data_IF_769367872480
#
_entry.id   IF_769367872480
#
_cell.length_a   1.000
_cell.length_b   1.000
_cell.length_c   1.000
_cell.angle_alpha   90.00
_cell.angle_beta   90.00
_cell.angle_gamma   90.00
#
_symmetry.space_group_name_H-M   'P 1'
#
loop_
_entity.id
_entity.type
_entity.pdbx_description
1 polymer ?
#
# COMPACT_ATOMS: atom_id res chain seq x y z
N UNK A 1 -83.80 18.65 40.06
CA UNK A 1 -82.75 19.78 40.06
C UNK A 1 -82.21 19.92 38.72
N UNK A 2 -82.49 20.76 37.67
CA UNK A 2 -81.62 22.23 36.64
C UNK A 2 -81.25 20.94 35.56
N UNK A 3 -81.37 20.76 34.60
CA UNK A 3 -80.86 21.65 33.06
C UNK A 3 -79.64 21.35 32.62
N UNK A 4 -78.73 20.65 31.50
CA UNK A 4 -78.81 21.53 30.53
C UNK A 4 -78.05 20.37 29.52
N UNK A 5 -78.50 20.14 27.95
CA UNK A 5 -77.99 20.84 27.06
C UNK A 5 -76.75 20.94 26.54
N UNK A 6 -76.14 20.78 25.07
CA UNK A 6 -75.01 20.81 24.93
C UNK A 6 -73.89 20.07 24.30
N UNK A 7 -73.28 19.67 23.20
CA UNK A 7 -73.55 20.36 21.10
C UNK A 7 -72.41 19.29 20.97
N UNK A 8 -72.73 19.05 19.26
CA UNK A 8 -71.75 18.36 18.28
C UNK A 8 -70.52 19.07 18.43
N UNK A 9 -69.32 18.08 18.32
CA UNK A 9 -68.12 18.39 18.11
C UNK A 9 -67.00 17.37 16.76
N UNK A 10 -67.91 18.13 15.50
CA UNK A 10 -66.98 17.29 14.48
C UNK A 10 -65.66 18.06 14.34
N UNK A 11 -64.52 16.93 14.67
CA UNK A 11 -63.31 17.07 14.58
C UNK A 11 -62.58 17.06 13.15
N UNK A 12 -62.73 18.51 12.73
CA UNK A 12 -61.99 18.60 11.07
C UNK A 12 -60.75 18.22 11.29
N UNK A 13 -59.88 17.01 10.76
CA UNK A 13 -58.45 16.58 10.89
C UNK A 13 -57.75 17.79 9.90
N UNK A 14 -57.44 18.96 9.84
CA UNK A 14 -56.80 19.21 8.57
C UNK A 14 -55.23 18.86 8.20
N UNK A 15 -55.36 18.00 7.19
CA UNK A 15 -54.13 17.83 6.91
C UNK A 15 -52.64 19.19 5.88
N UNK A 16 -51.96 19.10 6.65
CA UNK A 16 -50.84 20.27 6.59
C UNK A 16 -50.04 19.67 5.28
N UNK A 17 -50.12 19.93 4.44
CA UNK A 17 -49.15 19.49 3.43
C UNK A 17 -47.92 20.17 3.28
N UNK A 18 -46.73 19.31 3.75
CA UNK A 18 -45.79 19.86 4.21
C UNK A 18 -44.71 19.89 2.34
N UNK A 19 -45.06 21.13 2.10
CA UNK A 19 -44.38 21.03 0.09
C UNK A 19 -43.11 21.11 0.52
N UNK A 20 -42.36 20.14 0.55
CA UNK A 20 -40.48 20.24 0.19
C UNK A 20 -40.60 21.13 -1.09
N UNK A 21 -40.10 22.21 -0.88
CA UNK A 21 -39.55 23.09 -1.97
C UNK A 21 -38.25 22.33 -2.12
N UNK A 22 -37.92 21.49 -3.00
CA UNK A 22 -36.39 21.08 -3.65
C UNK A 22 -35.70 22.25 -3.90
N UNK A 23 -35.18 22.92 -3.56
CA UNK A 23 -34.62 23.98 -3.91
C UNK A 23 -32.92 23.61 -4.06
N UNK A 24 -32.39 23.46 -5.41
CA UNK A 24 -31.26 22.33 -5.91
C UNK A 24 -30.38 22.53 -5.54
N UNK A 25 -29.58 22.19 -4.34
CA UNK A 25 -28.20 21.56 -4.03
C UNK A 25 -27.11 21.28 -5.17
N UNK A 26 -27.03 22.16 -6.46
CA UNK A 26 -25.94 21.74 -7.16
C UNK A 26 -25.18 23.06 -7.70
N UNK A 27 -25.20 23.86 -7.03
CA UNK A 27 -24.25 24.55 -6.90
C UNK A 27 -23.17 25.09 -6.00
N UNK A 28 -23.60 24.49 -4.54
CA UNK A 28 -22.46 24.67 -3.83
C UNK A 28 -21.39 23.21 -3.74
N UNK A 29 -21.69 22.42 -4.20
CA UNK A 29 -20.38 20.89 -4.63
C UNK A 29 -19.61 21.93 -5.60
N UNK A 30 -19.63 22.41 -6.55
CA UNK A 30 -18.85 22.79 -7.22
C UNK A 30 -17.70 23.71 -6.64
N UNK A 31 -17.67 24.56 -6.25
CA UNK A 31 -17.48 25.59 -6.10
C UNK A 31 -16.22 24.94 -4.81
N UNK A 32 -16.74 23.69 -3.82
CA UNK A 32 -15.76 23.39 -2.73
C UNK A 32 -15.26 22.59 -3.79
N UNK A 33 -15.53 21.30 -4.81
CA UNK A 33 -14.56 20.24 -5.23
C UNK A 33 -13.29 21.21 -6.03
N UNK A 34 -13.19 22.79 -6.73
CA UNK A 34 -12.40 23.66 -7.03
C UNK A 34 -11.37 23.72 -6.14
N UNK A 35 -11.98 24.29 -4.93
CA UNK A 35 -10.99 24.74 -3.90
C UNK A 35 -10.36 23.98 -3.26
N UNK A 36 -10.76 22.53 -3.39
CA UNK A 36 -9.84 20.96 -3.06
C UNK A 36 -8.87 20.75 -3.85
N UNK A 37 -8.94 20.99 -5.35
CA UNK A 37 -7.96 20.40 -6.28
C UNK A 37 -6.77 21.36 -6.17
N UNK A 38 -7.51 22.67 -5.93
CA UNK A 38 -6.01 23.38 -5.75
C UNK A 38 -5.67 23.04 -4.70
N UNK A 39 -6.14 22.94 -3.83
CA UNK A 39 -5.11 22.96 -2.39
C UNK A 39 -4.22 21.68 -2.10
N UNK A 40 -5.00 20.52 -3.26
CA UNK A 40 -3.87 19.19 -3.21
C UNK A 40 -2.54 19.50 -3.99
N UNK A 41 -3.37 20.20 -5.12
CA UNK A 41 -2.34 20.67 -6.35
C UNK A 41 -1.07 21.66 -5.93
N UNK A 42 -1.48 22.40 -4.98
CA UNK A 42 -0.35 23.82 -4.21
C UNK A 42 0.37 22.70 -2.97
N UNK A 43 -0.32 21.40 -2.32
CA UNK A 43 0.35 20.71 -1.62
C UNK A 43 1.61 19.56 -2.32
N UNK A 44 1.18 19.00 -3.92
CA UNK A 44 2.00 18.44 -4.55
C UNK A 44 3.29 19.45 -4.97
N UNK A 45 2.72 20.74 -5.70
CA UNK A 45 4.02 21.69 -5.88
C UNK A 45 5.03 21.83 -4.66
N UNK A 46 4.49 21.45 -3.56
CA UNK A 46 5.81 22.30 -2.63
C UNK A 46 6.92 21.44 -2.54
N UNK A 47 6.45 19.92 -2.88
CA UNK A 47 7.69 18.92 -3.10
C UNK A 47 8.34 18.81 -1.61
N UNK A 48 7.17 19.51 -0.41
CA UNK A 48 7.66 18.94 1.10
C UNK A 48 7.78 17.26 0.89
N UNK A 49 6.57 16.46 0.62
CA UNK A 49 6.13 14.92 0.28
C UNK A 49 6.37 14.43 -1.01
N UNK A 50 7.00 12.90 -1.13
CA UNK A 50 7.55 12.79 -2.68
C UNK A 50 6.23 12.00 -3.03
N UNK A 51 5.01 12.65 -3.59
CA UNK A 51 3.78 12.12 -4.02
C UNK A 51 3.35 12.89 -5.49
N UNK A 52 2.89 12.21 -6.29
CA UNK A 52 2.24 12.93 -7.64
C UNK A 52 0.62 12.61 -7.76
N UNK A 53 -0.11 13.62 -7.96
CA UNK A 53 -1.44 13.20 -8.37
C UNK A 53 -1.67 12.99 -9.73
N UNK A 54 -2.45 11.24 -9.17
CA UNK A 54 -3.29 10.96 -10.57
C UNK A 54 -4.48 11.21 -10.52
N UNK A 55 -5.25 11.38 -11.79
CA UNK A 55 -6.78 11.94 -11.97
C UNK A 55 -7.52 10.11 -11.57
N UNK A 56 -8.90 10.47 -11.41
CA UNK A 56 -9.60 9.36 -10.66
C UNK A 56 -10.09 7.91 -11.90
N UNK A 57 -9.44 7.98 -12.78
CA UNK A 57 -9.69 6.68 -14.29
C UNK A 57 -8.21 5.94 -13.45
N UNK A 58 -6.75 6.34 -13.28
CA UNK A 58 -5.74 5.59 -12.44
C UNK A 58 -6.04 4.49 -11.36
N UNK A 59 -7.32 4.82 -10.46
CA UNK A 59 -7.60 4.37 -9.23
C UNK A 59 -9.01 3.70 -9.36
N UNK A 60 -9.86 3.96 -10.79
CA UNK A 60 -10.64 3.10 -11.17
C UNK A 60 -10.63 1.39 -11.01
N UNK A 61 -9.35 1.03 -10.79
CA UNK A 61 -9.38 -0.44 -10.48
C UNK A 61 -9.82 -0.72 -9.15
N UNK A 62 -9.85 0.07 -8.01
CA UNK A 62 -9.96 0.17 -6.48
C UNK A 62 -11.93 0.07 -6.44
N UNK A 63 -12.16 -0.76 -5.71
CA UNK A 63 -13.49 -0.21 -5.26
C UNK A 63 -13.56 1.39 -4.16
N UNK A 64 -15.32 1.60 -4.42
CA UNK A 64 -15.49 3.07 -3.80
C UNK A 64 -15.33 2.33 -2.27
N UNK A 65 -15.41 1.16 -1.68
CA UNK A 65 -15.31 0.74 0.05
C UNK A 65 -13.89 0.78 0.02
N UNK A 66 -13.12 0.82 -1.11
CA UNK A 66 -11.61 0.54 -0.68
C UNK A 66 -11.09 2.14 -0.68
N UNK A 67 -11.61 3.43 -1.15
CA UNK A 67 -11.04 4.75 -1.47
C UNK A 67 -11.00 4.85 -0.12
N UNK A 68 -9.74 5.69 0.50
CA UNK A 68 -10.04 6.56 1.59
C UNK A 68 -10.46 7.54 1.50
N UNK A 69 -11.20 7.79 2.93
CA UNK A 69 -11.55 9.00 2.92
C UNK A 69 -10.70 9.98 4.17
N UNK A 70 -10.51 10.74 3.72
CA UNK A 70 -10.10 11.90 4.56
C UNK A 70 -10.74 13.44 4.90
N UNK A 71 -11.36 13.66 6.10
CA UNK A 71 -12.02 14.83 6.25
C UNK A 71 -11.73 16.52 5.73
N UNK A 72 -9.73 16.13 5.64
CA UNK A 72 -9.19 17.69 5.23
C UNK A 72 -7.87 16.75 4.13
N UNK A 73 -7.78 17.94 3.97
CA UNK A 73 -6.25 18.10 2.93
C UNK A 73 -5.31 17.85 4.06
N UNK A 74 -5.17 18.21 5.08
CA UNK A 74 -3.95 18.07 6.56
C UNK A 74 -3.97 16.94 6.67
N UNK A 75 -5.02 15.63 6.74
CA UNK A 75 -5.12 14.52 7.56
C UNK A 75 -4.63 13.86 6.05
N UNK A 76 -4.85 14.06 4.60
CA UNK A 76 -3.90 13.21 3.65
C UNK A 76 -2.60 14.12 3.39
N UNK A 77 -2.24 15.31 3.93
CA UNK A 77 -0.75 15.15 4.04
C UNK A 77 -0.40 14.39 5.17
N UNK A 78 -0.18 14.73 6.38
CA UNK A 78 0.07 13.66 7.27
C UNK A 78 -0.03 12.20 6.93
N UNK A 79 -1.03 11.35 6.28
CA UNK A 79 -1.42 10.26 6.10
C UNK A 79 0.40 9.83 4.71
N UNK A 80 0.30 10.99 3.58
CA UNK A 80 1.51 10.40 2.98
C UNK A 80 3.05 10.61 3.78
N UNK A 81 2.96 11.71 4.69
CA UNK A 81 3.96 11.78 5.50
C UNK A 81 4.75 10.92 6.11
N UNK A 82 3.52 10.11 7.25
CA UNK A 82 3.63 8.86 7.78
C UNK A 82 4.37 7.81 6.88
N UNK A 83 3.56 7.44 5.26
CA UNK A 83 4.04 6.69 4.78
C UNK A 83 5.78 7.07 4.16
N UNK A 84 6.03 8.42 3.84
CA UNK A 84 7.61 8.64 3.97
C UNK A 84 8.52 8.53 5.06
N UNK A 85 7.71 9.03 5.71
CA UNK A 85 9.21 8.56 7.15
C UNK A 85 8.89 7.10 7.79
N UNK A 86 8.44 6.14 6.57
CA UNK A 86 8.98 5.08 7.31
C UNK A 86 10.47 4.08 6.72
N UNK A 87 11.28 4.77 7.69
CA UNK A 87 12.54 4.61 6.92
C UNK A 87 13.09 3.11 6.22
N UNK A 88 13.65 3.24 5.06
CA UNK A 88 14.27 2.76 4.34
C UNK A 88 15.00 1.53 5.56
N UNK A 89 14.78 0.83 6.02
CA UNK A 89 15.51 -0.62 6.70
C UNK A 89 15.53 -1.67 6.11
N UNK A 90 17.04 -2.11 5.71
CA UNK A 90 17.17 -3.35 5.09
C UNK A 90 17.15 -4.46 5.76
N UNK A 91 16.18 -5.15 5.42
CA UNK A 91 15.45 -6.61 6.18
C UNK A 91 16.21 -7.45 5.61
N UNK A 92 16.93 -8.20 7.01
CA UNK A 92 17.87 -9.32 6.52
C UNK A 92 17.04 -10.63 6.84
N UNK A 93 17.40 -11.37 5.92
CA UNK A 93 17.09 -13.47 6.54
C UNK A 93 18.69 -14.00 6.07
N UNK A 94 18.58 -14.95 6.56
CA UNK A 94 19.61 -15.58 6.37
C UNK A 94 19.00 -17.54 6.65
N UNK A 95 19.14 -17.51 5.33
CA UNK A 95 18.68 -19.50 5.43
C UNK A 95 19.82 -20.69 5.72
N UNK A 96 19.50 -21.69 6.13
CA UNK A 96 20.76 -22.77 6.10
C UNK A 96 20.96 -24.10 5.31
N UNK A 97 21.35 -24.13 4.00
CA UNK A 97 21.37 -25.23 2.87
C UNK A 97 21.63 -26.37 3.50
N UNK A 98 22.05 -26.69 5.04
CA UNK A 98 22.78 -28.10 5.13
C UNK A 98 21.54 -29.10 5.11
N UNK A 99 20.34 -28.83 5.12
CA UNK A 99 18.80 -29.79 5.05
C UNK A 99 18.66 -29.97 3.64
N UNK A 100 19.39 -29.92 2.82
CA UNK A 100 19.34 -30.22 1.06
C UNK A 100 19.82 -30.67 0.74
N UNK A 101 21.00 -31.85 1.38
CA UNK A 101 22.06 -32.82 1.22
C UNK A 101 21.00 -34.04 1.57
N UNK A 102 19.99 -34.42 0.76
CA UNK A 102 19.62 -36.02 0.60
C UNK A 102 20.90 -36.36 -0.39
N UNK A 103 21.84 -38.07 0.45
CA UNK A 103 23.01 -38.46 -0.17
C UNK A 103 22.80 -38.56 -1.37
N UNK A 104 24.09 -37.78 -2.46
CA UNK A 104 24.26 -38.89 -3.40
C UNK A 104 25.59 -38.69 -3.13
N UNK A 105 26.63 -40.15 -2.74
CA UNK A 105 28.07 -40.77 -3.21
C UNK A 105 29.12 -39.44 -4.30
N UNK A 106 30.48 -39.74 -3.23
CA UNK A 106 31.50 -40.00 -3.83
C UNK A 106 31.68 -39.71 -5.82
N UNK A 107 31.58 -38.43 -6.32
CA UNK A 107 32.03 -38.56 -7.62
C UNK A 107 33.08 -36.85 -7.48
N UNK A 108 33.97 -37.00 -7.59
CA UNK A 108 35.07 -35.66 -8.06
C UNK A 108 34.14 -35.28 -9.16
N UNK A 109 33.42 -34.26 -8.84
CA UNK A 109 32.21 -33.70 -10.08
C UNK A 109 32.21 -32.52 -9.81
N UNK A 110 32.42 -32.06 -10.79
CA UNK A 110 32.02 -30.57 -11.75
C UNK A 110 31.11 -29.98 -10.60
N UNK A 111 32.05 -28.29 -10.38
CA UNK A 111 30.95 -27.82 -9.53
C UNK A 111 29.79 -27.33 -9.87
N UNK A 112 29.01 -27.89 -9.63
CA UNK A 112 27.17 -27.46 -10.56
C UNK A 112 26.52 -26.70 -9.54
N UNK A 113 26.25 -25.73 -10.55
CA UNK A 113 24.97 -24.65 -10.28
C UNK A 113 23.96 -25.54 -9.43
N UNK A 114 23.96 -24.99 -8.34
CA UNK A 114 22.15 -25.45 -7.63
C UNK A 114 20.99 -24.04 -7.79
N UNK A 115 20.58 -24.14 -7.48
CA UNK A 115 19.15 -23.36 -7.76
C UNK A 115 18.24 -23.07 -6.52
N UNK A 116 17.52 -22.22 -6.29
CA UNK A 116 16.76 -22.05 -5.12
C UNK A 116 15.68 -20.66 -5.49
N UNK A 117 14.72 -20.82 -4.52
CA UNK A 117 14.05 -19.20 -4.60
C UNK A 117 13.66 -18.92 -3.36
N UNK A 118 13.37 -17.67 -2.93
CA UNK A 118 13.39 -17.04 -1.79
C UNK A 118 12.19 -16.31 -1.48
N UNK A 119 11.34 -16.03 -0.93
CA UNK A 119 10.67 -14.72 -0.39
C UNK A 119 10.92 -14.37 0.77
N UNK A 120 11.37 -12.50 0.85
CA UNK A 120 11.57 -12.08 2.27
C UNK A 120 10.42 -11.07 2.07
N UNK A 121 9.53 -11.19 3.66
CA UNK A 121 8.36 -10.53 3.64
C UNK A 121 8.84 -10.08 5.29
N UNK A 122 8.70 -8.55 5.38
CA UNK A 122 8.28 -8.06 6.60
C UNK A 122 6.94 -7.10 6.80
N UNK A 123 6.62 -6.73 7.82
CA UNK A 123 5.64 -6.49 8.38
C UNK A 123 5.74 -4.79 8.00
N UNK A 124 4.62 -4.48 7.43
CA UNK A 124 4.78 -2.69 7.17
C UNK A 124 3.35 -1.74 7.15
N UNK A 125 3.12 -1.98 8.70
CA UNK A 125 1.92 -1.02 8.84
C UNK A 125 2.11 0.43 8.74
N UNK A 126 1.36 0.82 7.55
CA UNK A 126 1.03 2.14 7.69
C UNK A 126 -0.01 2.20 9.01
N UNK A 127 0.00 2.81 9.99
CA UNK A 127 -0.59 3.08 10.84
C UNK A 127 -2.01 3.68 10.67
N UNK A 128 -3.22 3.24 10.76
CA UNK A 128 -4.27 4.01 10.34
C UNK A 128 -4.93 5.44 10.83
N UNK A 129 -5.24 6.40 9.76
CA UNK A 129 -5.93 7.57 10.10
C UNK A 129 -7.26 6.96 10.17
N UNK A 130 -7.89 6.81 11.21
CA UNK A 130 -8.98 6.10 11.52
C UNK A 130 -9.36 4.19 11.61
N UNK A 131 -10.13 3.80 11.45
CA UNK A 131 -9.98 1.97 11.28
C UNK A 131 -9.46 1.58 9.81
N UNK A 132 -8.91 2.46 9.42
CA UNK A 132 -8.51 2.30 7.89
C UNK A 132 -6.82 1.89 7.53
N UNK A 133 -6.00 1.88 8.70
CA UNK A 133 -4.93 1.13 8.90
C UNK A 133 -4.43 0.20 7.63
N UNK A 134 -3.43 0.15 6.53
CA UNK A 134 -2.86 -0.66 5.73
C UNK A 134 -2.21 -1.71 6.18
N UNK A 135 -2.87 -2.81 7.12
CA UNK A 135 -2.26 -4.26 7.74
C UNK A 135 -1.39 -4.76 6.41
N UNK A 136 -0.57 -4.49 6.16
CA UNK A 136 0.09 -4.92 4.79
C UNK A 136 1.38 -5.57 5.16
N UNK A 137 2.12 -6.68 4.40
CA UNK A 137 3.33 -6.84 4.40
C UNK A 137 3.81 -6.73 3.08
N UNK A 138 4.91 -6.41 2.61
CA UNK A 138 5.79 -6.02 1.76
C UNK A 138 7.10 -7.18 1.97
N UNK A 139 6.34 -7.72 0.59
CA UNK A 139 7.22 -8.96 0.13
C UNK A 139 8.20 -8.36 -1.38
N UNK A 140 9.45 -9.18 -1.05
CA UNK A 140 10.51 -9.26 -2.48
C UNK A 140 10.26 -11.08 -2.47
N UNK A 141 10.45 -11.43 -3.35
CA UNK A 141 10.39 -13.04 -4.00
C UNK A 141 11.26 -13.33 -5.25
N UNK A 142 11.94 -13.69 -5.18
CA UNK A 142 13.00 -13.70 -6.81
C UNK A 142 13.64 -15.46 -6.48
N UNK A 143 14.21 -15.79 -7.44
CA UNK A 143 15.10 -17.20 -7.82
C UNK A 143 16.97 -16.94 -7.71
N UNK A 144 17.19 -17.56 -6.92
CA UNK A 144 18.70 -17.64 -6.57
C UNK A 144 19.53 -18.75 -7.65
N UNK A 145 20.79 -18.50 -7.62
CA UNK A 145 21.47 -19.80 -8.19
C UNK A 145 22.95 -19.51 -7.35
N UNK A 146 23.06 -20.83 -6.79
CA UNK A 146 24.68 -20.54 -5.80
C UNK A 146 25.54 -21.82 -6.03
N UNK A 147 26.77 -21.78 -5.56
CA UNK A 147 27.64 -22.98 -5.87
C UNK A 147 28.18 -23.04 -4.69
N UNK A 148 28.84 -24.30 -4.02
CA UNK A 148 29.99 -24.70 -3.10
C UNK A 148 30.86 -24.29 -3.47
N UNK A 149 31.99 -23.68 -2.90
CA UNK A 149 33.11 -23.29 -2.79
C UNK A 149 33.83 -23.37 -1.83
N UNK A 150 34.81 -24.82 -1.53
CA UNK A 150 35.35 -25.08 -0.27
C UNK A 150 34.28 -25.23 0.86
N UNK A 151 33.14 -25.71 0.82
CA UNK A 151 32.31 -25.96 1.81
C UNK A 151 31.69 -24.59 1.94
N UNK A 152 31.68 -23.51 1.26
CA UNK A 152 30.93 -22.08 1.43
C UNK A 152 29.90 -21.99 0.17
N UNK A 153 28.68 -21.72 0.76
CA UNK A 153 27.44 -21.20 -0.34
C UNK A 153 27.96 -19.85 -0.82
N UNK A 154 28.20 -19.68 -2.70
CA UNK A 154 28.27 -18.54 -3.11
C UNK A 154 26.96 -18.40 -4.15
N UNK A 155 26.55 -16.93 -3.80
CA UNK A 155 26.01 -16.93 -5.00
C UNK A 155 26.23 -16.78 -6.41
N UNK A 156 25.57 -17.07 -6.93
CA UNK A 156 26.17 -16.85 -8.56
C UNK A 156 25.35 -15.92 -9.80
N UNK A 157 23.81 -15.94 -9.46
CA UNK A 157 22.49 -15.36 -9.77
C UNK A 157 20.89 -14.78 -9.03
N UNK A 158 20.80 -13.84 -9.45
CA UNK A 158 20.00 -13.87 -8.87
C UNK A 158 18.93 -13.06 -10.09
N UNK A 159 17.10 -13.58 -10.06
CA UNK A 159 16.53 -13.44 -11.44
C UNK A 159 15.13 -13.35 -10.63
N UNK A 160 14.20 -12.58 -11.85
CA UNK A 160 12.58 -12.88 -11.53
C UNK A 160 12.14 -12.30 -10.22
N UNK A 161 12.80 -10.76 -9.79
CA UNK A 161 12.67 -10.34 -8.27
C UNK A 161 11.05 -9.78 -9.09
N UNK A 162 10.59 -10.00 -7.74
CA UNK A 162 8.79 -9.68 -7.93
C UNK A 162 8.81 -9.15 -6.41
N UNK A 163 8.05 -7.78 -6.48
CA UNK A 163 7.77 -7.48 -5.02
C UNK A 163 5.74 -7.10 -5.07
N UNK A 164 5.60 -6.62 -3.77
CA UNK A 164 3.92 -6.63 -3.70
C UNK A 164 3.40 -6.50 -2.23
N UNK A 165 2.26 -5.75 -2.56
CA UNK A 165 1.74 -5.92 -0.71
C UNK A 165 1.10 -7.45 -0.58
N UNK A 166 0.97 -8.14 0.95
CA UNK A 166 0.21 -9.09 0.88
C UNK A 166 -0.83 -8.71 2.52
N UNK A 167 -2.11 -9.38 2.65
CA UNK A 167 -2.78 -8.65 3.76
C UNK A 167 -3.55 -7.96 3.25
N UNK A 168 -3.85 -6.94 4.43
CA UNK A 168 -5.59 -6.27 4.10
C UNK A 168 -4.82 -4.87 3.32
N UNK A 169 -4.93 -5.15 2.33
CA UNK A 169 -5.11 -3.49 1.30
C UNK A 169 -6.35 -2.93 1.17
N UNK A 170 -6.52 -1.49 1.49
CA UNK A 170 -7.80 -0.70 1.52
C UNK A 170 -7.04 0.55 0.70
N UNK A 171 -7.66 0.88 -0.17
CA UNK A 171 -7.27 1.89 -0.78
C UNK A 171 -5.75 1.82 -1.71
N UNK A 172 -5.04 0.84 -1.91
CA UNK A 172 -3.43 0.86 -2.15
C UNK A 172 -3.54 -0.17 -2.70
N UNK A 173 -2.64 -0.19 -4.14
CA UNK A 173 -1.58 -1.05 -4.45
C UNK A 173 -0.13 -0.61 -4.62
N UNK A 174 0.55 -1.72 -4.48
CA UNK A 174 2.01 -1.38 -5.04
C UNK A 174 2.24 -2.26 -6.47
N UNK A 175 3.08 -0.92 -6.74
CA UNK A 175 3.91 -0.91 -8.55
C UNK A 175 5.55 -0.75 -8.56
N UNK A 176 5.90 -1.63 -8.61
CA UNK A 176 7.16 -2.18 -8.90
C UNK A 176 7.84 -2.01 -10.44
N UNK A 177 8.25 -0.95 -10.74
CA UNK A 177 9.59 -0.26 -11.46
C UNK A 177 10.66 -0.42 -11.97
N UNK A 178 11.58 -0.82 -11.15
CA UNK A 178 12.69 -1.18 -11.15
C UNK A 178 13.17 -2.41 -10.10
N UNK A 179 13.89 -2.86 -10.45
CA UNK A 179 15.11 -4.21 -9.81
C UNK A 179 16.31 -4.19 -9.76
N UNK A 180 16.99 -4.18 -8.99
CA UNK A 180 18.49 -4.55 -8.98
C UNK A 180 19.31 -5.45 -7.95
N UNK A 181 20.62 -5.87 -7.57
CA UNK A 181 20.87 -6.98 -7.04
C UNK A 181 22.13 -6.39 -7.05
N UNK A 182 23.02 -7.20 -5.81
CA UNK A 182 24.70 -6.95 -5.51
C UNK A 182 24.64 -7.89 -4.96
N UNK A 183 26.11 -8.89 -5.01
CA UNK A 183 26.96 -9.85 -4.42
C UNK A 183 27.58 -9.32 -3.50
N UNK A 184 27.50 -9.81 -1.58
CA UNK A 184 28.31 -8.99 -0.74
C UNK A 184 28.44 -10.13 -0.31
N UNK A 185 29.75 -9.68 1.23
CA UNK A 185 30.08 -10.91 1.78
C UNK A 185 29.37 -10.23 3.47
N UNK A 186 28.84 -11.23 3.29
CA UNK A 186 28.77 -11.45 5.23
C UNK A 186 29.85 -12.43 6.04
N UNK A 187 29.33 -13.08 5.65
CA UNK A 187 30.54 -14.43 6.15
C UNK A 187 31.68 -15.01 5.33
N UNK A 188 31.20 -15.43 3.94
CA UNK A 188 31.92 -15.63 3.09
C UNK A 188 31.94 -15.39 1.82
N UNK A 189 32.76 -15.45 0.63
CA UNK A 189 32.59 -14.72 -1.00
C UNK A 189 30.90 -14.77 -1.35
N UNK A 190 30.57 -13.57 -1.96
CA UNK A 190 29.40 -13.63 -2.15
C UNK A 190 28.00 -14.40 -1.56
N UNK A 191 28.39 -14.74 -0.54
CA UNK A 191 27.29 -15.14 0.94
C UNK A 191 25.89 -14.58 0.90
N UNK A 192 26.11 -13.63 0.65
CA UNK A 192 24.65 -12.43 0.87
C UNK A 192 24.42 -11.71 -0.90
N UNK A 193 23.28 -11.66 -1.01
CA UNK A 193 22.36 -11.39 -2.20
C UNK A 193 21.68 -9.68 -1.39
N UNK A 194 21.92 -8.34 -1.85
CA UNK A 194 21.54 -7.53 -1.42
C UNK A 194 20.70 -7.32 -2.83
N UNK A 195 19.18 -6.84 -2.48
CA UNK A 195 17.98 -6.80 -3.34
C UNK A 195 17.41 -5.54 -3.03
N UNK A 196 17.58 -4.61 -4.35
CA UNK A 196 17.28 -3.04 -4.07
C UNK A 196 15.85 -3.22 -5.23
N UNK A 197 14.52 -2.42 -4.67
CA UNK A 197 13.47 -2.58 -5.54
C UNK A 197 12.80 -1.09 -5.13
N UNK A 198 12.70 -0.42 -6.47
CA UNK A 198 11.78 0.69 -6.43
C UNK A 198 10.46 0.91 -7.06
N UNK A 199 9.86 1.85 -6.52
CA UNK A 199 8.30 1.16 -6.92
C UNK A 199 7.84 2.38 -6.38
N UNK A 200 5.99 2.54 -6.42
CA UNK A 200 5.43 3.47 -5.48
C UNK A 200 4.33 2.66 -5.35
N UNK A 201 3.70 3.27 -4.01
CA UNK A 201 2.47 2.73 -3.53
C UNK A 201 0.96 3.73 -4.51
N UNK A 202 0.29 3.33 -5.38
CA UNK A 202 -1.11 3.82 -6.44
C UNK A 202 -2.15 3.97 -4.91
N UNK A 203 -2.43 4.82 -4.09
CA UNK A 203 -3.65 5.28 -3.64
C UNK A 203 -4.36 5.82 -3.56
N UNK A 204 -6.07 5.62 -3.46
CA UNK A 204 -7.27 6.10 -4.24
C UNK A 204 -7.82 6.99 -3.11
N UNK A 205 -8.28 7.96 -2.86
CA UNK A 205 -8.62 8.63 -1.97
C UNK A 205 -9.60 9.70 -2.13
N UNK A 206 -10.47 10.16 -1.58
CA UNK A 206 -11.51 11.52 -1.58
C UNK A 206 -11.25 12.53 -0.12
N UNK A 207 -11.26 13.41 -0.79
CA UNK A 207 -11.20 14.42 0.24
C UNK A 207 -12.67 15.20 0.21
N UNK A 208 -13.19 15.37 1.61
CA UNK A 208 -14.61 16.52 1.05
C UNK A 208 -15.30 16.17 -0.66
N UNK A 209 -15.59 14.58 -0.70
CA UNK A 209 -16.33 14.17 -2.06
C UNK A 209 -15.90 14.30 -3.29
N UNK A 210 -14.36 14.76 -3.06
CA UNK A 210 -13.42 14.90 -4.27
C UNK A 210 -12.37 14.02 -4.30
N UNK A 211 -12.42 12.59 -4.94
CA UNK A 211 -11.90 11.44 -5.02
C UNK A 211 -10.76 11.65 -6.42
N UNK A 212 -9.81 11.01 -6.05
CA UNK A 212 -8.56 11.50 -6.44
C UNK A 212 -7.47 10.17 -6.08
N UNK A 213 -6.09 10.33 -7.22
CA UNK A 213 -5.32 9.27 -6.71
C UNK A 213 -3.99 9.97 -6.03
N UNK A 214 -3.37 9.32 -5.46
CA UNK A 214 -1.67 9.35 -5.58
C UNK A 214 -0.91 8.75 -5.59
N UNK A 215 0.45 8.80 -6.24
CA UNK A 215 1.64 7.98 -6.43
C UNK A 215 2.27 7.83 -5.85
N UNK A 216 3.21 7.57 -4.29
CA UNK A 216 3.70 7.47 -3.61
C UNK A 216 4.72 6.53 -3.51
N UNK A 217 6.13 7.62 -4.30
CA UNK A 217 7.26 6.50 -4.32
C UNK A 217 8.13 5.85 -3.15
N UNK A 218 8.71 5.05 -3.20
CA UNK A 218 9.45 4.18 -2.17
C UNK A 218 10.38 3.01 -2.76
N UNK A 219 11.49 3.13 -2.05
CA UNK A 219 12.46 1.81 -2.43
C UNK A 219 12.71 0.53 -1.36
N UNK A 220 12.39 -0.29 -1.36
CA UNK A 220 12.53 -1.71 -0.83
C UNK A 220 13.78 -2.35 -0.58
N UNK A 221 14.61 -2.49 0.38
CA UNK A 221 15.64 -3.18 0.31
C UNK A 221 16.18 -4.03 0.99
N UNK A 222 16.31 -5.14 0.69
CA UNK A 222 16.27 -6.63 1.33
C UNK A 222 17.32 -7.35 0.92
N UNK A 223 17.49 -8.28 2.21
CA UNK A 223 18.99 -9.67 1.43
C UNK A 223 18.75 -10.51 2.19
N UNK A 224 18.94 -11.44 1.12
CA UNK A 224 19.52 -13.07 1.95
C UNK A 224 20.86 -13.08 2.57
N UNK A 225 21.07 -14.41 3.21
CA UNK A 225 22.36 -14.51 3.59
C UNK A 225 22.70 -16.27 3.60
N UNK A 226 23.37 -16.91 2.56
CA UNK A 226 23.27 -18.33 2.61
C UNK A 226 24.24 -18.56 3.78
N UNK A 227 24.11 -19.97 4.21
CA UNK A 227 24.41 -20.61 5.40
C UNK A 227 25.12 -21.96 5.00
#
# INVERSE_FOLDING_TARGET
MKRSFIKSLTILFTAVLVVFSTTSITSLAKTDTESISNELNELEKSNTLDFELVPSEEISHLNEDEIIKFDTVEEFEKFVKEMNETEVTLFEETIDLSSTNSKTTNQVGMMSTKNGSHTINWWAPFSGYGMTGLACWRNVSFKYNYKIVNGKPRFTKVSNIKSYYSGIQIGVTWNQTSTSYNFTKKRSTNDKAVIKVNGYSLLGFEVKGFTVGAKINDTWKASLTLK
#
